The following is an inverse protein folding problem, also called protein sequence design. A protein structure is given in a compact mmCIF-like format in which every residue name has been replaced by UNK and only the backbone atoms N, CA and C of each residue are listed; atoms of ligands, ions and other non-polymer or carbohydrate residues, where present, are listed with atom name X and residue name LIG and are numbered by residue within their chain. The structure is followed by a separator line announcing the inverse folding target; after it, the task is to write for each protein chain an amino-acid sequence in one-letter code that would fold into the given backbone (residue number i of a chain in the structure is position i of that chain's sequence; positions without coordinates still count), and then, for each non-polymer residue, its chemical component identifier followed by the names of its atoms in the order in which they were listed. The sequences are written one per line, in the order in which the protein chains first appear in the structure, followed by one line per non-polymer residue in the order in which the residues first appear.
data_IF_516174884063
#
_entry.id   IF_516174884063
#
_cell.length_a   1.000
_cell.length_b   1.000
_cell.length_c   1.000
_cell.angle_alpha   90.00
_cell.angle_beta   90.00
_cell.angle_gamma   90.00
#
_symmetry.space_group_name_H-M   'P 1'
#
loop_
_entity.id
_entity.type
_entity.pdbx_description
1 polymer ?
#
# COMPACT_ATOMS: atom_id res chain seq x y z
N UNK A 1 20.04 -12.99 -17.91
CA UNK A 1 20.74 -14.51 -17.18
C UNK A 1 19.58 -15.16 -17.54
N UNK A 2 20.53 -16.51 -17.59
CA UNK A 2 18.86 -17.76 -18.03
C UNK A 2 19.18 -18.33 -16.88
N UNK A 3 17.62 -18.23 -16.32
CA UNK A 3 17.56 -18.99 -15.11
C UNK A 3 17.59 -20.59 -15.50
N UNK A 4 17.20 -21.13 -16.03
CA UNK A 4 17.28 -22.66 -16.32
C UNK A 4 18.61 -23.08 -16.05
N UNK A 5 19.63 -22.22 -15.76
CA UNK A 5 21.18 -22.48 -15.31
C UNK A 5 20.86 -22.70 -14.58
N UNK A 6 20.45 -21.81 -13.32
CA UNK A 6 20.02 -21.97 -11.50
C UNK A 6 19.33 -23.00 -11.26
N UNK A 7 19.81 -24.09 -10.70
CA UNK A 7 19.37 -24.81 -10.02
C UNK A 7 19.72 -24.83 -8.57
N UNK A 8 19.95 -24.05 -7.91
CA UNK A 8 19.83 -23.54 -6.02
C UNK A 8 19.23 -22.44 -6.25
N UNK A 9 18.48 -22.36 -4.80
CA UNK A 9 17.87 -21.13 -4.48
C UNK A 9 19.01 -19.75 -4.11
N UNK A 10 20.25 -20.83 -3.39
CA UNK A 10 21.08 -19.53 -3.43
C UNK A 10 21.88 -18.71 -4.48
N UNK A 11 21.77 -19.53 -5.15
CA UNK A 11 22.19 -19.01 -7.18
C UNK A 11 21.00 -18.25 -7.36
N UNK A 12 19.95 -18.36 -7.39
CA UNK A 12 18.83 -17.23 -8.14
C UNK A 12 19.02 -16.09 -7.46
N UNK A 13 19.05 -16.34 -5.59
CA UNK A 13 19.12 -14.74 -4.93
C UNK A 13 19.78 -13.90 -4.94
N UNK A 14 21.32 -14.67 -4.86
CA UNK A 14 22.65 -13.52 -5.72
C UNK A 14 22.67 -13.24 -7.38
N UNK A 15 22.12 -14.07 -7.95
CA UNK A 15 21.10 -13.39 -9.48
C UNK A 15 20.62 -12.24 -9.35
N UNK A 16 19.54 -12.52 -8.56
CA UNK A 16 18.31 -11.27 -8.43
C UNK A 16 18.99 -9.93 -7.86
N UNK A 17 19.97 -10.24 -7.12
CA UNK A 17 20.98 -8.66 -7.08
C UNK A 17 21.65 -7.73 -8.12
N UNK A 18 22.10 -9.36 -8.92
CA UNK A 18 23.08 -8.62 -10.13
C UNK A 18 22.20 -8.40 -11.52
N UNK A 19 21.43 -8.94 -11.52
CA UNK A 19 21.12 -9.01 -13.08
C UNK A 19 18.86 -8.41 -12.91
N UNK A 20 18.85 -8.02 -13.88
CA UNK A 20 17.59 -7.14 -13.96
C UNK A 20 16.46 -8.20 -15.46
N UNK A 21 17.15 -8.76 -15.75
CA UNK A 21 16.19 -9.48 -16.40
C UNK A 21 16.67 -11.25 -17.03
N UNK A 22 15.71 -12.10 -16.54
CA UNK A 22 15.76 -13.42 -16.73
C UNK A 22 15.09 -14.10 -17.07
N UNK A 23 15.78 -14.69 -18.48
CA UNK A 23 14.70 -15.72 -19.23
C UNK A 23 14.49 -17.21 -18.77
N UNK A 24 13.74 -18.30 -19.48
CA UNK A 24 13.46 -19.59 -19.31
C UNK A 24 12.73 -19.92 -17.96
N UNK A 25 12.02 -18.28 -16.65
CA UNK A 25 12.12 -18.67 -15.76
C UNK A 25 11.26 -19.89 -15.48
N UNK A 26 10.56 -20.70 -14.17
CA UNK A 26 9.75 -21.75 -13.95
C UNK A 26 8.84 -20.94 -12.71
N UNK A 27 7.57 -21.14 -12.95
CA UNK A 27 6.57 -20.74 -11.70
C UNK A 27 7.49 -20.72 -10.75
N UNK A 28 7.89 -21.31 -10.20
CA UNK A 28 8.69 -21.63 -8.60
C UNK A 28 9.91 -21.14 -8.64
N UNK A 29 10.45 -20.50 -9.48
CA UNK A 29 11.69 -19.73 -10.17
C UNK A 29 11.26 -17.84 -9.67
N UNK A 30 10.13 -17.92 -10.04
CA UNK A 30 9.34 -16.68 -10.14
C UNK A 30 9.09 -16.76 -8.24
N UNK A 31 8.86 -17.08 -8.53
CA UNK A 31 8.21 -16.92 -6.41
C UNK A 31 9.59 -17.25 -5.29
N UNK A 32 10.05 -17.83 -6.37
CA UNK A 32 11.70 -17.33 -5.56
C UNK A 32 12.38 -16.07 -5.50
N UNK A 33 12.82 -15.37 -6.86
CA UNK A 33 12.98 -14.08 -7.00
C UNK A 33 12.38 -13.14 -6.28
N UNK A 34 10.46 -13.54 -5.98
CA UNK A 34 9.94 -12.64 -5.56
C UNK A 34 10.35 -12.24 -3.58
N UNK A 35 10.89 -14.08 -3.13
CA UNK A 35 11.18 -13.87 -1.96
C UNK A 35 12.65 -13.48 -1.53
N UNK A 36 13.32 -13.65 -2.70
CA UNK A 36 14.43 -13.17 -2.87
C UNK A 36 14.70 -11.90 -2.45
N UNK A 37 14.00 -10.79 -2.98
CA UNK A 37 14.20 -9.47 -3.23
C UNK A 37 13.44 -8.75 -1.75
N UNK A 38 12.33 -9.41 -1.48
CA UNK A 38 12.21 -9.07 -0.19
C UNK A 38 12.88 -9.41 0.79
N UNK A 39 13.58 -11.12 1.36
CA UNK A 39 14.65 -11.08 1.78
C UNK A 39 15.90 -9.49 1.55
N UNK A 40 15.97 -9.19 0.40
CA UNK A 40 16.59 -8.41 0.74
C UNK A 40 16.43 -6.75 1.01
N UNK A 41 15.17 -6.71 1.49
CA UNK A 41 14.75 -5.37 1.49
C UNK A 41 13.76 -4.93 0.38
N UNK A 42 13.93 -5.22 -0.10
CA UNK A 42 12.87 -4.50 -1.23
C UNK A 42 11.10 -5.04 -0.88
N UNK A 43 10.07 -3.75 -1.49
CA UNK A 43 9.20 -3.91 -1.40
C UNK A 43 8.46 -4.53 -2.92
N UNK A 44 8.41 -5.68 -3.29
CA UNK A 44 8.16 -6.12 -4.59
C UNK A 44 6.77 -5.96 -4.68
N UNK A 45 6.34 -5.59 -5.82
CA UNK A 45 5.55 -5.64 -6.45
C UNK A 45 5.79 -6.95 -8.08
N UNK A 46 4.39 -7.61 -8.27
CA UNK A 46 4.75 -8.81 -9.08
C UNK A 46 3.67 -8.44 -10.33
N UNK A 47 4.06 -8.50 -11.48
CA UNK A 47 2.73 -8.31 -12.81
C UNK A 47 2.68 -9.82 -13.39
N UNK A 48 1.61 -9.81 -14.08
CA UNK A 48 1.13 -11.52 -14.32
C UNK A 48 0.15 -11.45 -15.13
N UNK A 49 0.36 -12.52 -16.24
CA UNK A 49 -0.89 -12.54 -16.81
C UNK A 49 -1.46 -14.03 -16.86
N UNK A 50 -0.62 -14.79 -16.35
CA UNK A 50 -1.36 -16.51 -16.37
C UNK A 50 -1.34 -16.75 -15.49
N UNK A 51 -1.73 -18.03 -15.42
CA UNK A 51 -1.75 -18.94 -14.02
C UNK A 51 -0.17 -19.64 -13.66
N UNK A 52 0.43 -19.56 -14.55
CA UNK A 52 1.42 -19.61 -13.64
C UNK A 52 2.58 -18.71 -12.60
N UNK A 53 2.15 -17.33 -13.09
CA UNK A 53 2.47 -16.42 -11.93
C UNK A 53 1.95 -16.15 -10.45
N UNK A 54 0.45 -16.52 -10.50
CA UNK A 54 -0.53 -17.16 -9.31
C UNK A 54 0.51 -16.63 -7.95
N UNK A 55 1.42 -18.02 -8.23
CA UNK A 55 2.83 -18.16 -6.56
C UNK A 55 3.57 -17.04 -6.29
N UNK A 56 3.99 -16.18 -7.22
CA UNK A 56 4.30 -15.29 -7.20
C UNK A 56 3.99 -13.99 -6.94
N UNK A 57 2.87 -13.95 -7.85
CA UNK A 57 1.55 -12.88 -7.54
C UNK A 57 1.11 -12.98 -5.86
N UNK A 58 1.09 -13.89 -5.42
CA UNK A 58 0.43 -14.26 -3.96
C UNK A 58 1.87 -14.37 -2.63
N UNK A 59 2.96 -13.79 -3.24
CA UNK A 59 3.96 -13.71 -2.43
C UNK A 59 4.31 -12.19 -2.76
N UNK A 60 3.78 -12.11 -3.42
CA UNK A 60 4.60 -10.40 -3.51
C UNK A 60 3.23 -9.25 -2.90
N UNK A 61 4.50 -8.24 -2.28
CA UNK A 61 4.12 -7.14 -1.60
C UNK A 61 2.24 -6.29 -2.33
N UNK A 62 2.69 -6.07 -3.57
CA UNK A 62 1.77 -6.21 -4.84
C UNK A 62 1.56 -6.73 -5.43
N UNK A 63 0.33 -7.42 -6.19
CA UNK A 63 0.02 -8.34 -7.11
C UNK A 63 -0.87 -7.32 -8.22
N UNK A 64 -0.68 -7.35 -9.37
CA UNK A 64 -1.50 -6.54 -10.63
C UNK A 64 -1.40 -7.94 -11.65
N UNK A 65 -2.77 -7.82 -12.29
CA UNK A 65 -2.99 -8.59 -13.14
C UNK A 65 -3.52 -7.83 -14.59
N UNK A 66 -3.32 -8.29 -15.66
CA UNK A 66 -3.84 -8.03 -16.99
C UNK A 66 -5.11 -8.81 -17.16
N UNK A 67 -6.50 -7.71 -17.70
CA UNK A 67 -7.55 -8.21 -17.95
C UNK A 67 -7.90 -8.82 -18.82
N UNK A 68 -7.03 -8.72 -20.06
CA UNK A 68 -7.09 -9.89 -20.82
C UNK A 68 -5.90 -11.30 -20.66
N UNK A 69 -5.57 -11.18 -19.24
CA UNK A 69 -4.89 -12.79 -18.87
C UNK A 69 -6.16 -13.84 -18.74
N UNK A 70 -5.23 -14.40 -17.61
CA UNK A 70 -5.96 -15.46 -17.16
C UNK A 70 -7.31 -14.89 -16.04
N UNK A 71 -8.49 -15.50 -15.55
CA UNK A 71 -9.33 -14.97 -15.26
C UNK A 71 -8.63 -15.60 -13.51
N UNK A 72 -8.28 -16.73 -13.52
CA UNK A 72 -7.73 -17.06 -12.49
C UNK A 72 -6.51 -15.88 -11.56
N UNK A 73 -5.77 -15.26 -12.76
CA UNK A 73 -4.48 -14.41 -12.21
C UNK A 73 -5.14 -13.07 -11.90
N UNK A 74 -6.54 -12.69 -12.65
CA UNK A 74 -7.26 -12.16 -12.26
C UNK A 74 -7.35 -11.64 -10.66
N UNK A 75 -8.47 -12.58 -10.47
CA UNK A 75 -9.12 -13.22 -9.38
C UNK A 75 -8.14 -13.16 -7.80
N UNK A 76 -6.85 -13.27 -8.37
CA UNK A 76 -5.55 -13.27 -7.27
C UNK A 76 -4.81 -12.67 -7.02
N UNK A 77 -5.22 -11.38 -7.90
CA UNK A 77 -4.22 -10.14 -7.98
C UNK A 77 -5.07 -8.71 -6.99
N UNK A 78 -4.39 -8.21 -6.57
CA UNK A 78 -4.80 -7.19 -5.69
C UNK A 78 -5.56 -5.69 -6.90
N UNK A 79 -4.41 -5.74 -7.75
CA UNK A 79 -5.25 -4.42 -8.95
C UNK A 79 -5.08 -5.48 -10.19
N UNK A 80 -6.22 -5.16 -10.89
CA UNK A 80 -6.27 -5.72 -12.48
C UNK A 80 -6.30 -3.87 -13.49
N UNK A 81 -5.38 -4.30 -14.25
CA UNK A 81 -5.53 -3.03 -15.54
C UNK A 81 -6.72 -3.84 -16.09
N UNK A 82 -7.58 -3.20 -16.18
CA UNK A 82 -8.99 -3.48 -17.56
C UNK A 82 -8.43 -3.06 -18.71
N UNK A 83 -7.62 -2.12 -19.08
CA UNK A 83 -7.48 -1.93 -20.61
C UNK A 83 -6.13 -2.80 -20.78
N UNK A 84 -5.94 -3.74 -19.81
CA UNK A 84 -4.19 -4.70 -20.22
C UNK A 84 -3.07 -3.61 -20.79
N UNK A 85 -2.56 -2.19 -20.40
CA UNK A 85 -1.58 -1.81 -20.75
C UNK A 85 -1.08 -1.23 -19.37
N UNK A 86 0.38 -1.79 -19.77
CA UNK A 86 1.12 -1.31 -18.24
C UNK A 86 1.73 -0.10 -18.42
N UNK A 87 1.26 0.52 -19.71
CA UNK A 87 1.78 2.15 -19.32
C UNK A 87 0.66 2.91 -18.51
N UNK A 88 -0.26 2.33 -17.89
CA UNK A 88 -0.84 3.29 -17.26
C UNK A 88 -0.71 2.90 -15.51
N UNK A 89 0.44 2.07 -15.03
CA UNK A 89 1.00 1.64 -14.16
C UNK A 89 1.83 3.47 -13.47
N UNK A 90 1.97 3.95 -13.98
CA UNK A 90 2.18 5.43 -13.31
C UNK A 90 1.51 6.59 -12.74
N UNK A 91 0.16 5.90 -13.26
CA UNK A 91 -0.88 6.90 -13.03
C UNK A 91 -1.39 6.36 -11.77
N UNK A 92 -1.48 4.51 -11.55
CA UNK A 92 -2.21 3.95 -10.60
C UNK A 92 -1.14 4.12 -9.42
N UNK A 93 0.22 4.65 -9.72
CA UNK A 93 1.18 4.46 -8.40
C UNK A 93 1.00 5.93 -7.54
N UNK A 94 0.53 7.09 -8.90
CA UNK A 94 0.25 8.37 -8.78
C UNK A 94 -1.34 8.79 -7.97
N UNK A 95 -1.93 7.60 -8.04
CA UNK A 95 -3.47 8.00 -7.57
C UNK A 95 -3.29 7.42 -6.24
N UNK A 96 -3.05 5.92 -6.07
CA UNK A 96 -2.48 5.71 -4.76
C UNK A 96 -1.21 6.63 -3.92
N UNK A 97 -0.65 6.93 -4.19
CA UNK A 97 -0.08 8.15 -3.42
C UNK A 97 -1.12 9.60 -2.82
N UNK A 98 -1.68 9.86 -3.59
CA UNK A 98 -2.65 10.58 -3.44
C UNK A 98 -3.39 10.03 -2.63
N UNK A 99 -4.48 8.96 -2.61
CA UNK A 99 -5.11 8.43 -1.99
C UNK A 99 -4.59 8.34 -0.10
N UNK A 100 -3.45 7.93 -0.04
CA UNK A 100 -2.79 7.49 1.09
C UNK A 100 -2.05 9.42 1.22
N UNK A 101 -1.69 9.98 0.61
CA UNK A 101 -1.62 11.53 1.11
C UNK A 101 -2.93 12.08 1.88
N UNK A 102 -4.34 11.88 1.44
CA UNK A 102 -5.92 12.71 1.88
C UNK A 102 -5.80 11.90 2.86
N UNK A 103 -5.44 10.03 3.53
CA UNK A 103 -6.34 9.62 4.36
C UNK A 103 -5.07 10.63 5.56
N UNK A 104 -3.22 10.43 5.16
CA UNK A 104 -2.40 11.03 6.29
C UNK A 104 -3.07 12.03 6.88
N UNK A 105 -3.09 13.07 6.03
CA UNK A 105 -3.62 14.32 6.60
C UNK A 105 -5.14 14.58 7.22
N UNK A 106 -6.02 13.77 6.59
CA UNK A 106 -7.31 13.22 7.63
C UNK A 106 -7.21 12.76 9.21
N UNK A 107 -6.22 11.55 9.07
CA UNK A 107 -5.42 11.28 10.29
C UNK A 107 -4.89 12.08 11.45
N UNK A 108 -4.33 13.09 10.43
CA UNK A 108 -3.34 14.16 11.57
C UNK A 108 -4.30 14.94 12.09
N UNK A 109 -5.56 15.18 11.29
CA UNK A 109 -6.71 15.96 12.24
C UNK A 109 -7.32 15.50 13.12
N UNK A 110 -7.76 14.09 13.14
CA UNK A 110 -8.18 13.55 14.38
C UNK A 110 -7.33 13.12 15.30
N UNK A 111 -5.86 12.34 15.38
CA UNK A 111 -4.86 12.64 15.83
C UNK A 111 -5.14 13.99 17.03
N UNK A 112 -4.79 15.23 16.24
CA UNK A 112 -4.39 16.24 17.13
C UNK A 112 -5.35 16.83 18.01
N UNK A 113 -6.91 16.36 17.46
CA UNK A 113 -7.84 16.88 18.09
C UNK A 113 -8.51 16.08 19.37
N UNK A 114 -7.84 14.15 19.42
CA UNK A 114 -7.91 13.76 20.47
C UNK A 114 -6.96 13.68 21.28
N UNK A 115 -5.61 14.27 20.66
CA UNK A 115 -4.38 14.19 21.48
C UNK A 115 -5.02 15.75 22.52
N UNK A 116 -5.11 16.81 21.67
CA UNK A 116 -5.69 17.85 22.77
C UNK A 116 -6.98 17.92 23.97
N UNK A 117 -7.65 16.81 23.36
CA UNK A 117 -8.60 16.70 23.96
C UNK A 117 -8.26 15.43 25.41
N UNK A 118 -7.50 15.06 25.43
CA UNK A 118 -6.81 14.33 26.32
C UNK A 118 -6.08 14.72 27.31
N UNK A 119 -5.10 15.89 26.57
CA UNK A 119 -4.39 16.76 27.83
C UNK A 119 -5.00 17.53 28.16
N UNK A 120 -6.37 17.87 27.48
CA UNK A 120 -6.84 18.53 28.81
C UNK A 120 -7.79 18.44 29.63
N UNK A 121 -8.15 17.24 29.72
CA UNK A 121 -8.59 16.11 30.48
C UNK A 121 -7.79 15.97 31.44
N UNK A 122 -6.57 15.97 31.34
CA UNK A 122 -5.36 15.22 32.04
C UNK A 122 -4.92 16.40 33.03
N UNK A 123 -5.13 17.78 32.23
CA UNK A 123 -4.73 18.63 32.85
C UNK A 123 -5.70 19.32 34.18
N UNK A 124 -7.16 19.08 33.75
CA UNK A 124 -8.21 19.29 34.63
C UNK A 124 -8.33 18.43 35.71
N UNK A 125 -7.66 17.03 35.44
CA UNK A 125 -7.65 16.03 36.85
C UNK A 125 -6.67 16.74 37.40
N UNK A 126 -5.53 17.20 37.21
CA UNK A 126 -4.30 17.04 38.17
C UNK A 126 -4.26 18.64 38.50
N UNK A 127 -5.36 19.47 38.05
CA UNK A 127 -5.48 20.50 38.94
C UNK A 127 -6.92 20.82 39.45
N UNK A 128 -7.62 19.42 39.35
CA UNK A 128 -8.70 19.31 40.14
C UNK A 128 -9.98 20.35 39.78
N UNK A 129 -10.43 20.98 38.73
CA UNK A 129 -10.80 21.84 37.91
C UNK A 129 -11.69 20.98 37.13
N UNK A 130 -13.04 21.71 37.07
CA UNK A 130 -14.34 21.16 36.12
C UNK A 130 -13.53 21.42 34.51
N UNK A 131 -14.25 20.39 34.24
CA UNK A 131 -13.51 20.08 32.26
C UNK A 131 -14.18 21.47 31.34
N UNK A 132 -13.64 22.32 31.18
CA UNK A 132 -13.41 23.40 30.99
C UNK A 132 -14.24 23.42 29.37
N UNK A 133 -14.86 22.42 29.03
CA UNK A 133 -15.21 22.58 27.16
C UNK A 133 -16.79 21.68 27.84
N UNK A 134 -17.81 22.36 27.27
CA UNK A 134 -19.10 21.53 27.22
C UNK A 134 -19.49 20.62 25.98
N UNK A 135 -19.82 19.77 25.86
CA UNK A 135 -20.06 18.68 25.01
C UNK A 135 -20.67 19.27 23.77
N UNK A 136 -21.37 20.58 23.92
CA UNK A 136 -21.78 21.33 22.84
C UNK A 136 -20.43 22.12 22.04
N UNK A 137 -19.93 22.10 22.71
CA UNK A 137 -18.34 22.94 22.37
C UNK A 137 -17.83 22.07 21.88
N UNK A 138 -16.96 20.94 22.40
CA UNK A 138 -16.75 19.91 21.90
C UNK A 138 -16.95 19.21 20.26
N UNK A 139 -17.97 19.16 20.08
CA UNK A 139 -18.99 19.23 18.70
C UNK A 139 -18.93 20.07 17.40
N UNK A 140 -18.81 21.38 18.35
CA UNK A 140 -18.92 22.42 17.70
C UNK A 140 -17.09 22.31 16.91
N UNK A 141 -16.51 22.51 18.05
CA UNK A 141 -14.81 22.77 17.19
C UNK A 141 -14.58 21.59 16.70
N UNK A 142 -15.07 20.13 17.13
CA UNK A 142 -14.91 19.07 15.62
C UNK A 142 -15.56 19.18 14.52
N UNK A 143 -16.54 20.03 14.21
CA UNK A 143 -17.14 20.45 12.80
C UNK A 143 -16.55 21.28 12.79
N UNK A 144 -15.46 22.28 12.49
CA UNK A 144 -15.24 23.42 12.39
C UNK A 144 -13.54 22.89 11.89
N UNK A 145 -13.37 21.68 13.04
CA UNK A 145 -11.35 21.60 12.82
C UNK A 145 -10.98 20.00 12.27
N UNK A 146 -12.35 19.08 11.80
CA UNK A 146 -12.18 17.98 11.42
C UNK A 146 -13.19 17.73 9.89
N UNK A 147 -14.39 18.11 10.66
CA UNK A 147 -15.65 18.38 9.75
C UNK A 147 -15.18 18.60 8.45
N UNK A 148 -15.15 19.83 8.17
CA UNK A 148 -15.01 21.05 7.16
C UNK A 148 -14.06 20.93 7.13
N UNK A 149 -12.79 20.80 7.35
CA UNK A 149 -11.02 20.51 6.52
C UNK A 149 -11.00 19.17 5.96
N UNK A 150 -11.92 18.21 6.55
CA UNK A 150 -11.73 16.64 6.01
C UNK A 150 -12.39 16.92 5.29
N UNK A 151 -13.60 17.06 4.86
CA UNK A 151 -14.94 17.32 3.81
C UNK A 151 -13.82 18.14 2.40
N UNK A 152 -13.54 19.20 2.76
CA UNK A 152 -13.02 20.29 1.85
C UNK A 152 -11.28 19.42 1.23
N UNK A 153 -10.72 18.62 1.64
CA UNK A 153 -9.87 18.12 1.68
C UNK A 153 -9.86 16.61 0.84
N UNK A 154 -11.48 15.88 0.64
CA UNK A 154 -12.27 14.90 0.15
C UNK A 154 -12.13 15.46 -1.24
N UNK A 155 -12.81 16.88 -1.38
CA UNK A 155 -12.86 17.56 -2.66
C UNK A 155 -11.62 17.71 -3.72
N UNK A 156 -10.38 17.76 -2.83
CA UNK A 156 -8.82 18.00 -3.50
C UNK A 156 -8.57 16.96 -4.58
N UNK A 157 -8.88 17.62 -5.67
CA UNK A 157 -8.35 16.09 -6.96
C UNK A 157 -6.72 15.39 -6.87
#
# INVERSE_FOLDING_TARGET
MDAGTLQSEEALAAAASQYTVFGRVTPGQKQLLVQALQKSGHTVAMTGDGVNDILAMKDADCSVAMASGSEAAAQAAQVVLLDSDFAHMPNVVWEGRRVVNNIQRSASLFLVKNIFSLLLALFSAVLAITYPLEPSQISLIGMFTIGLPGFLLALEP
#
